data_IF_530117600964
#
_entry.id   IF_530117600964
#
_cell.length_a   1.000
_cell.length_b   1.000
_cell.length_c   1.000
_cell.angle_alpha   90.00
_cell.angle_beta   90.00
_cell.angle_gamma   90.00
#
_symmetry.space_group_name_H-M   'P 1'
#
loop_
_entity.id
_entity.type
_entity.pdbx_description
1 polymer ?
#
# COMPACT_ATOMS: atom_id res chain seq x y z
N UNK A 1 9.16 7.97 3.46
CA UNK A 1 9.04 6.54 3.59
C UNK A 1 10.15 6.05 3.17
N UNK A 2 11.31 5.21 3.33
CA UNK A 2 12.27 4.67 2.13
C UNK A 2 11.40 2.83 3.00
N UNK A 3 11.42 2.16 1.34
CA UNK A 3 10.94 0.68 1.52
C UNK A 3 12.13 0.02 1.36
N UNK A 4 12.71 -0.58 1.55
CA UNK A 4 13.48 -1.81 1.99
C UNK A 4 12.49 -2.74 1.42
N UNK A 5 12.75 -3.87 0.06
CA UNK A 5 12.19 -5.06 -0.50
C UNK A 5 13.57 -5.71 -1.07
N UNK A 6 12.86 -7.30 -1.15
CA UNK A 6 13.66 -8.45 -1.58
C UNK A 6 13.08 -8.36 -3.07
N UNK A 7 13.73 -8.30 -4.14
CA UNK A 7 12.84 -8.30 -5.75
C UNK A 7 12.06 -9.98 -5.55
N UNK A 8 12.30 -10.70 -4.80
CA UNK A 8 12.05 -12.39 -5.50
C UNK A 8 10.80 -12.28 -4.66
N UNK A 9 10.51 -11.31 -3.41
CA UNK A 9 9.06 -11.11 -2.56
C UNK A 9 8.16 -10.21 -3.08
N UNK A 10 8.84 -9.67 -3.91
CA UNK A 10 7.39 -8.42 -4.48
C UNK A 10 6.26 -9.38 -5.44
N UNK A 11 5.01 -9.23 -5.84
CA UNK A 11 4.12 -9.69 -6.25
C UNK A 11 3.25 -9.01 -6.81
N UNK A 12 3.29 -8.58 -8.15
CA UNK A 12 2.33 -7.97 -8.94
C UNK A 12 0.87 -8.55 -9.14
N UNK A 13 0.01 -7.94 -9.28
CA UNK A 13 -1.92 -8.09 -9.45
C UNK A 13 -1.73 -6.88 -10.37
N UNK A 14 -2.96 -7.53 -11.80
CA UNK A 14 -3.03 -6.53 -12.49
C UNK A 14 -4.87 -7.13 -12.47
N UNK A 15 -5.65 -6.73 -12.68
CA UNK A 15 -6.93 -6.65 -12.94
C UNK A 15 -7.41 -5.19 -13.60
N UNK A 16 -8.88 -5.99 -15.05
CA UNK A 16 -9.16 -5.07 -15.49
C UNK A 16 -8.85 -4.60 -17.18
N UNK A 17 -9.14 -3.24 -17.55
CA UNK A 17 -8.29 -3.03 -19.00
C UNK A 17 -7.30 -2.16 -18.91
N UNK A 18 -6.19 -2.47 -19.99
CA UNK A 18 -5.09 -2.35 -20.43
C UNK A 18 -5.41 -0.39 -20.87
N UNK A 19 -6.18 -0.17 -21.20
CA UNK A 19 -7.12 0.97 -22.39
C UNK A 19 -7.39 2.05 -21.18
N UNK A 20 -7.06 3.29 -21.85
CA UNK A 20 -7.22 4.40 -21.41
C UNK A 20 -8.86 4.97 -20.92
N UNK A 21 -9.12 4.96 -19.90
CA UNK A 21 -10.43 5.50 -19.17
C UNK A 21 -11.23 4.44 -18.98
N UNK A 22 -10.63 3.26 -19.23
CA UNK A 22 -11.36 1.74 -18.53
C UNK A 22 -11.04 1.57 -17.57
N UNK A 23 -11.95 0.51 -16.88
CA UNK A 23 -12.13 0.24 -15.14
C UNK A 23 -10.60 -0.08 -15.12
N UNK A 24 -9.36 -0.23 -13.85
CA UNK A 24 -8.31 -0.69 -13.67
C UNK A 24 -8.09 -0.96 -12.37
N UNK A 25 -7.47 -1.93 -12.09
CA UNK A 25 -6.79 -2.39 -11.01
C UNK A 25 -5.50 -2.59 -11.04
N UNK A 26 -4.37 -2.11 -9.95
CA UNK A 26 -3.19 -2.95 -10.01
C UNK A 26 -2.93 -2.73 -7.90
N UNK A 27 -2.43 -3.96 -7.70
CA UNK A 27 -1.14 -4.00 -6.51
C UNK A 27 0.01 -4.11 -6.45
N UNK A 28 0.77 -3.67 -5.60
CA UNK A 28 2.40 -4.05 -5.62
C UNK A 28 2.00 -4.26 -4.09
N UNK A 29 2.53 -5.97 -4.07
CA UNK A 29 2.61 -6.22 -2.39
C UNK A 29 4.10 -6.83 -2.59
N UNK A 30 4.39 -6.24 -1.52
CA UNK A 30 6.04 -6.81 -0.53
C UNK A 30 5.85 -7.53 0.33
N UNK A 31 6.64 -7.74 1.07
CA UNK A 31 6.73 -8.45 2.61
C UNK A 31 5.97 -7.33 3.72
N UNK A 32 6.66 -5.96 3.35
CA UNK A 32 6.41 -5.37 4.60
C UNK A 32 5.36 -4.42 4.06
N UNK A 33 5.14 -4.02 2.91
CA UNK A 33 4.31 -2.93 2.17
C UNK A 33 3.14 -3.46 1.41
N UNK A 34 2.66 -2.50 0.76
CA UNK A 34 1.54 -2.66 0.05
C UNK A 34 1.17 -1.44 -0.66
N UNK A 35 1.01 -1.93 -2.12
CA UNK A 35 0.70 -0.63 -2.96
C UNK A 35 -0.71 -0.65 -3.62
N UNK A 36 -1.97 -0.49 -3.55
CA UNK A 36 -2.75 -0.57 -4.54
C UNK A 36 -3.58 0.91 -5.32
N UNK A 37 -3.95 0.55 -6.54
CA UNK A 37 -4.90 1.50 -7.00
C UNK A 37 -5.42 0.83 -7.49
N UNK A 38 -6.71 1.67 -7.44
CA UNK A 38 -8.23 0.78 -7.79
C UNK A 38 -8.82 1.86 -8.78
N UNK A 39 -9.06 1.94 -10.05
CA UNK A 39 -10.46 2.68 -10.45
C UNK A 39 -11.12 2.08 -11.63
N UNK A 40 -12.13 1.13 -10.39
CA UNK A 40 -12.50 -0.23 -10.62
C UNK A 40 -14.36 0.50 -10.99
N UNK A 41 -14.35 1.57 -10.62
CA UNK A 41 -15.88 2.37 -10.38
C UNK A 41 -16.49 2.41 -12.01
N UNK A 42 -17.36 2.35 -12.04
CA UNK A 42 -18.09 2.22 -13.70
C UNK A 42 -17.97 3.34 -14.65
N UNK A 43 -17.11 4.38 -14.10
CA UNK A 43 -16.94 5.43 -15.25
C UNK A 43 -15.53 5.45 -15.33
N UNK A 44 -14.32 4.51 -14.72
CA UNK A 44 -13.16 5.24 -14.62
C UNK A 44 -12.76 6.49 -14.12
N UNK A 45 -13.39 7.17 -13.55
CA UNK A 45 -12.97 8.64 -13.91
C UNK A 45 -12.64 9.05 -11.90
N UNK A 46 -12.36 8.22 -11.17
CA UNK A 46 -12.60 8.25 -10.13
C UNK A 46 -11.37 7.36 -9.32
N UNK A 47 -10.17 7.38 -9.15
CA UNK A 47 -9.26 6.70 -8.76
C UNK A 47 -8.41 7.09 -7.22
N UNK A 48 -8.47 5.75 -6.49
CA UNK A 48 -8.24 5.22 -5.25
C UNK A 48 -6.74 5.05 -5.42
N UNK A 49 -6.13 5.77 -4.61
CA UNK A 49 -4.56 4.86 -3.99
C UNK A 49 -4.45 4.84 -2.69
N UNK A 50 -3.52 4.12 -2.56
CA UNK A 50 -2.85 3.48 -1.06
C UNK A 50 -1.32 3.22 -1.26
N UNK A 51 -1.05 3.44 -0.21
CA UNK A 51 0.40 3.13 0.31
C UNK A 51 -0.01 2.97 1.40
N UNK A 52 0.46 1.42 1.75
CA UNK A 52 0.57 0.90 3.07
C UNK A 52 2.05 0.63 3.76
N UNK A 53 2.59 0.81 4.78
CA UNK A 53 3.19 0.19 5.24
C UNK A 53 2.61 -0.89 6.56
N UNK A 54 2.74 -1.96 6.21
CA UNK A 54 2.64 -3.03 6.99
C UNK A 54 2.73 -2.97 8.76
N UNK A 55 4.23 -2.63 8.75
CA UNK A 55 5.01 -2.74 10.29
C UNK A 55 3.78 -1.17 11.12
N UNK A 56 3.22 -0.88 10.68
CA UNK A 56 2.68 0.58 11.43
C UNK A 56 1.39 1.11 11.05
N UNK A 57 0.45 0.01 11.12
CA UNK A 57 -1.11 0.50 10.05
C UNK A 57 -1.77 0.53 11.24
N UNK A 58 -2.68 1.97 11.29
CA UNK A 58 -4.11 1.82 12.35
C UNK A 58 -3.48 2.54 13.51
N UNK A 59 -1.74 3.07 13.49
CA UNK A 59 -1.64 4.04 14.42
C UNK A 59 -0.76 3.76 15.34
N UNK A 60 0.48 3.67 14.71
CA UNK A 60 1.76 3.52 15.39
C UNK A 60 2.40 2.58 16.22
N UNK A 61 3.46 2.90 16.75
CA UNK A 61 4.39 2.43 17.48
C UNK A 61 4.17 3.04 18.74
N UNK A 62 3.38 3.60 19.63
CA UNK A 62 3.10 4.22 20.10
C UNK A 62 3.45 3.59 21.56
N UNK A 63 3.87 2.37 22.01
CA UNK A 63 4.31 1.70 22.91
C UNK A 63 6.14 1.98 22.91
N UNK A 64 6.92 2.16 21.60
CA UNK A 64 7.94 2.66 21.60
C UNK A 64 8.36 4.18 22.03
N UNK A 65 7.29 5.03 21.75
CA UNK A 65 7.29 6.65 22.15
C UNK A 65 6.92 6.38 23.67
N UNK A 66 5.74 5.48 24.52
CA UNK A 66 5.46 5.56 26.08
C UNK A 66 6.93 5.07 26.81
N UNK A 67 7.59 4.10 26.45
CA UNK A 67 8.35 3.77 26.57
C UNK A 67 9.84 4.82 26.85
N UNK A 68 10.34 4.95 25.66
CA UNK A 68 10.75 6.66 25.58
C UNK A 68 10.86 7.69 26.81
N UNK A 69 9.49 7.78 27.22
CA UNK A 69 9.28 9.10 27.93
C UNK A 69 8.81 8.48 29.09
N UNK A 70 8.87 7.44 29.35
CA UNK A 70 8.79 6.84 31.17
C UNK A 70 9.82 6.28 31.59
N UNK A 71 10.59 5.47 31.21
CA UNK A 71 11.37 4.29 31.54
C UNK A 71 12.96 4.28 30.99
N UNK A 72 13.03 5.56 30.26
CA UNK A 72 14.74 5.90 29.62
C UNK A 72 15.24 7.25 30.53
#
# INVERSE_FOLDING_TARGET
ARITAEADAIHFLFAGSGMVGEPSYYRIQGRSFLIEFDNTNARADHIHVVWRELSGDFGRDVLLEHRRARHE
#
